data_IF_288284885502
#
_entry.id   IF_288284885502
#
_cell.length_a   1.000
_cell.length_b   1.000
_cell.length_c   1.000
_cell.angle_alpha   90.00
_cell.angle_beta   90.00
_cell.angle_gamma   90.00
#
_symmetry.space_group_name_H-M   'P 1'
#
loop_
_entity.id
_entity.type
_entity.pdbx_description
1 polymer ?
#
# COMPACT_ATOMS: atom_id res chain seq x y z
N UNK A 1 -19.32 6.26 -15.30
CA UNK A 1 -19.09 4.73 -14.83
C UNK A 1 -19.08 4.43 -13.91
N UNK A 2 -19.90 3.58 -12.90
CA UNK A 2 -20.11 3.04 -11.59
C UNK A 2 -18.45 2.47 -11.40
N UNK A 3 -17.52 2.91 -10.29
CA UNK A 3 -16.57 2.42 -10.24
C UNK A 3 -16.52 0.52 -9.99
N UNK A 4 -16.30 -0.02 -10.24
CA UNK A 4 -16.09 -1.78 -9.51
C UNK A 4 -15.13 -2.43 -8.71
N UNK A 5 -16.14 -3.02 -7.85
CA UNK A 5 -15.39 -2.80 -6.36
C UNK A 5 -15.08 -4.83 -6.09
N UNK A 6 -14.17 -5.01 -5.85
CA UNK A 6 -14.18 -6.31 -4.81
C UNK A 6 -14.82 -6.25 -3.16
N UNK A 7 -15.39 -7.09 -3.22
CA UNK A 7 -16.83 -7.39 -2.06
C UNK A 7 -16.97 -9.03 -1.43
N UNK A 8 -17.50 -9.35 -0.47
CA UNK A 8 -17.62 -10.45 0.44
C UNK A 8 -16.56 -11.20 0.00
N UNK A 9 -16.54 -12.68 -0.56
CA UNK A 9 -15.48 -13.60 -0.97
C UNK A 9 -14.29 -12.99 -1.67
N UNK A 10 -14.70 -12.32 -2.75
CA UNK A 10 -13.38 -11.57 -3.72
C UNK A 10 -12.58 -11.56 -2.57
N UNK A 11 -13.45 -9.69 -2.26
CA UNK A 11 -12.64 -9.14 -1.08
C UNK A 11 -11.56 -10.23 -0.49
N UNK A 12 -12.17 -10.84 0.62
CA UNK A 12 -11.21 -11.59 1.62
C UNK A 12 -10.24 -12.44 0.88
N UNK A 13 -10.67 -13.10 -0.48
CA UNK A 13 -9.33 -13.81 -1.15
C UNK A 13 -8.43 -13.07 -1.62
N UNK A 14 -8.75 -11.52 -2.28
CA UNK A 14 -8.02 -11.00 -2.48
C UNK A 14 -6.83 -10.24 -1.00
N UNK A 15 -7.57 -9.89 -0.15
CA UNK A 15 -6.81 -9.87 1.05
C UNK A 15 -6.19 -10.21 1.60
N UNK A 16 -6.04 -11.45 1.90
CA UNK A 16 -5.51 -12.81 1.93
C UNK A 16 -4.36 -13.18 1.59
N UNK A 17 -4.21 -12.93 -0.08
CA UNK A 17 -3.20 -13.17 -0.72
C UNK A 17 -2.31 -11.55 -0.63
N UNK A 18 -3.53 -10.54 -0.24
CA UNK A 18 -2.46 -8.98 -0.59
C UNK A 18 -1.12 -9.51 1.30
N UNK A 19 -2.11 -9.85 2.13
CA UNK A 19 -1.35 -9.61 3.50
C UNK A 19 -0.06 -10.73 3.20
N UNK A 20 -0.15 -12.19 2.37
CA UNK A 20 0.94 -12.56 2.21
C UNK A 20 1.91 -12.02 1.75
N UNK A 21 1.82 -11.47 0.58
CA UNK A 21 2.37 -10.79 -0.27
C UNK A 21 3.15 -9.43 0.58
N UNK A 22 2.46 -8.69 1.41
CA UNK A 22 2.94 -7.55 2.43
C UNK A 22 4.06 -7.91 3.36
N UNK A 23 4.53 -9.23 3.54
CA UNK A 23 5.67 -9.39 4.12
C UNK A 23 6.79 -9.14 4.06
N UNK A 24 7.64 -8.90 4.44
CA UNK A 24 9.11 -7.83 4.12
C UNK A 24 10.28 -7.68 5.50
N UNK A 25 11.15 -8.15 4.22
CA UNK A 25 12.27 -7.99 5.08
C UNK A 25 12.50 -6.79 5.98
N UNK A 26 11.90 -5.62 6.02
CA UNK A 26 11.67 -4.70 6.50
C UNK A 26 10.53 -4.30 7.40
N UNK A 27 10.66 -4.43 8.71
CA UNK A 27 9.06 -4.35 9.59
C UNK A 27 8.65 -3.57 9.28
N UNK A 28 8.81 -2.14 9.44
CA UNK A 28 8.31 -0.95 9.14
C UNK A 28 6.95 -1.02 8.13
N UNK A 29 7.76 -1.16 6.66
CA UNK A 29 7.45 -1.57 5.59
C UNK A 29 5.80 -2.76 5.63
N UNK A 30 6.55 -3.78 6.27
CA UNK A 30 5.11 -4.74 6.24
C UNK A 30 4.05 -4.41 7.56
N UNK A 31 4.82 -3.79 8.75
CA UNK A 31 3.60 -2.91 9.70
C UNK A 31 2.51 -1.84 8.72
N UNK A 32 2.93 -1.28 7.91
CA UNK A 32 2.15 -0.45 7.03
C UNK A 32 1.66 -1.00 6.01
N UNK A 33 1.76 -1.71 5.27
CA UNK A 33 0.87 -2.63 4.18
C UNK A 33 -0.07 -3.22 5.21
N UNK A 34 0.72 -3.91 6.12
CA UNK A 34 -0.84 -4.38 6.97
C UNK A 34 -1.54 -3.77 7.95
N UNK A 35 -1.07 -2.72 8.37
CA UNK A 35 -2.06 -2.38 8.66
C UNK A 35 -3.36 -1.27 7.65
N UNK A 36 -2.80 -0.69 6.66
CA UNK A 36 -3.48 -0.18 5.40
C UNK A 36 -4.80 -1.63 4.66
N UNK A 37 -4.03 -3.14 4.50
CA UNK A 37 -4.98 -4.01 4.58
C UNK A 37 -6.21 -4.27 5.45
N UNK A 38 -5.79 -4.08 6.99
CA UNK A 38 -7.06 -4.25 7.85
C UNK A 38 -7.83 -2.93 7.71
N UNK A 39 -7.54 -1.81 7.65
CA UNK A 39 -8.69 -0.23 7.69
C UNK A 39 -9.36 -0.45 6.39
N UNK A 40 -9.55 -1.19 5.44
CA UNK A 40 -10.23 -1.55 4.46
C UNK A 40 -11.90 -1.95 4.65
N UNK A 41 -13.04 -1.03 4.64
CA UNK A 41 -14.10 -2.18 5.10
C UNK A 41 -14.99 -2.68 4.20
N UNK A 42 -13.85 -4.10 4.03
CA UNK A 42 -14.37 -5.28 2.98
C UNK A 42 -14.87 -4.71 1.92
N UNK A 43 -14.05 -3.79 1.28
CA UNK A 43 -14.52 -3.40 -0.04
C UNK A 43 -13.35 -2.37 -0.16
N UNK A 44 -13.00 -2.78 -1.47
CA UNK A 44 -11.66 -2.17 -2.50
C UNK A 44 -12.25 -2.07 -4.22
N UNK A 45 -12.00 -0.84 -4.39
CA UNK A 45 -11.78 -0.21 -6.03
C UNK A 45 -10.89 -1.43 -6.60
N UNK A 46 -11.13 -2.10 -7.65
CA UNK A 46 -10.67 -3.07 -8.78
C UNK A 46 -9.16 -2.02 -9.01
N UNK A 47 -8.66 -1.60 -9.99
CA UNK A 47 -8.04 -0.52 -10.58
C UNK A 47 -7.03 -0.41 -9.35
N UNK A 48 -7.57 0.09 -7.89
CA UNK A 48 -7.01 0.21 -6.93
C UNK A 48 -6.10 -0.92 -6.18
N UNK A 49 -6.90 -2.24 -6.08
CA UNK A 49 -6.90 -3.49 -5.99
C UNK A 49 -5.51 -3.93 -6.57
N UNK A 50 -5.67 -3.68 -7.78
CA UNK A 50 -4.67 -4.40 -8.97
C UNK A 50 -3.20 -3.41 -8.79
N UNK A 51 -3.50 -2.07 -8.51
CA UNK A 51 -2.07 -1.07 -8.28
C UNK A 51 -1.59 -0.85 -6.56
N UNK A 52 -2.30 -1.84 -5.98
CA UNK A 52 -1.61 -2.57 -4.42
C UNK A 52 -0.85 -3.46 -4.92
N UNK A 53 -1.25 -4.67 -5.51
CA UNK A 53 -0.79 -5.95 -6.11
C UNK A 53 1.29 -5.72 -7.01
N UNK A 54 0.66 -4.46 -7.67
CA UNK A 54 1.65 -3.91 -8.30
C UNK A 54 2.68 -3.00 -7.32
N UNK A 55 2.30 -2.72 -6.79
CA UNK A 55 3.38 -2.25 -5.56
C UNK A 55 3.95 -2.89 -4.75
N UNK A 56 3.12 -4.58 -4.16
CA UNK A 56 3.82 -5.43 -3.73
C UNK A 56 4.56 -6.12 -4.25
N UNK A 57 4.90 -5.88 -5.63
CA UNK A 57 5.59 -6.95 -7.03
C UNK A 57 6.96 -5.71 -6.67
N UNK A 58 6.99 -4.84 -6.16
CA UNK A 58 8.31 -3.97 -6.09
C UNK A 58 9.53 -4.54 -5.25
N UNK A 59 10.57 -4.13 -5.50
CA UNK A 59 11.85 -4.98 -4.06
C UNK A 59 11.52 -4.09 -2.71
N UNK A 60 11.96 -4.64 -2.06
CA UNK A 60 11.82 -3.99 -0.68
C UNK A 60 12.57 -2.85 -0.12
N UNK A 61 13.51 -2.53 -1.25
CA UNK A 61 14.49 -1.10 -0.96
C UNK A 61 13.78 0.16 -1.59
N UNK A 62 12.77 -0.31 -2.82
CA UNK A 62 12.21 0.60 -3.44
C UNK A 62 10.64 1.09 -2.33
N UNK A 63 10.15 -0.14 -2.14
CA UNK A 63 9.07 0.04 -0.73
C UNK A 63 9.07 0.84 0.37
N UNK A 64 10.32 0.46 0.61
CA UNK A 64 10.88 1.11 2.28
C UNK A 64 11.18 2.74 1.90
N UNK A 65 11.92 2.87 0.89
CA UNK A 65 12.07 4.23 0.33
C UNK A 65 10.62 5.25 0.54
N UNK A 66 9.93 4.41 -0.74
CA UNK A 66 8.46 5.16 -0.59
C UNK A 66 7.58 5.39 0.49
N UNK A 67 7.49 4.26 0.65
CA UNK A 67 6.84 4.36 2.32
C UNK A 67 7.33 5.44 3.67
N UNK A 68 8.69 5.63 3.62
CA UNK A 68 9.24 5.86 4.68
C UNK A 68 10.17 7.63 4.50
N UNK A 69 9.45 7.73 3.64
CA UNK A 69 10.47 9.40 2.61
C UNK A 69 9.25 10.59 3.34
N UNK A 70 8.97 10.88 4.80
CA UNK A 70 8.78 11.92 5.00
C UNK A 70 9.13 12.25 6.15
N UNK A 71 10.23 12.62 6.55
CA UNK A 71 10.82 13.66 7.07
C UNK A 71 10.30 14.87 6.52
N UNK A 72 9.48 16.12 7.24
CA UNK A 72 8.86 17.33 6.94
C UNK A 72 10.39 18.18 7.08
N UNK A 73 11.55 17.82 7.84
CA UNK A 73 12.52 18.29 8.49
C UNK A 73 13.84 18.27 7.50
N UNK A 74 13.70 17.26 6.53
CA UNK A 74 14.70 16.68 5.71
C UNK A 74 14.56 16.26 4.46
N UNK A 75 14.41 16.85 3.23
CA UNK A 75 13.36 16.61 1.81
C UNK A 75 14.54 16.27 0.63
N UNK A 76 15.98 16.43 1.27
CA UNK A 76 16.85 16.40 0.02
C UNK A 76 17.79 14.84 -0.72
N UNK A 77 16.66 13.80 0.16
CA UNK A 77 17.30 12.66 -1.24
C UNK A 77 15.62 11.58 -1.06
N UNK A 78 14.71 12.20 -1.11
CA UNK A 78 13.20 11.91 -1.55
C UNK A 78 13.48 10.56 -2.69
N UNK A 79 13.57 9.37 -2.82
CA UNK A 79 13.51 9.01 -3.63
C UNK A 79 11.89 8.99 -3.99
N UNK A 80 11.56 9.68 -5.44
CA UNK A 80 10.55 9.51 -5.52
C UNK A 80 9.63 8.65 -6.22
N UNK A 81 8.45 8.07 -5.52
CA UNK A 81 7.59 6.83 -5.94
C UNK A 81 7.21 6.91 -7.45
N UNK A 82 7.15 5.90 -8.53
CA UNK A 82 6.28 6.61 -9.72
C UNK A 82 4.59 7.08 -9.70
N UNK A 83 4.36 8.01 -9.86
CA UNK A 83 3.11 8.75 -10.44
C UNK A 83 2.61 7.66 -9.81
N UNK A 84 1.97 6.45 -10.62
CA UNK A 84 0.86 6.04 -10.30
C UNK A 84 0.65 5.22 -9.16
N UNK A 85 1.76 5.28 -8.20
CA UNK A 85 1.46 4.69 -6.69
C UNK A 85 1.53 5.85 -5.75
N UNK A 86 1.22 7.45 -6.42
CA UNK A 86 1.45 8.28 -5.59
C UNK A 86 0.45 8.41 -4.41
N UNK A 87 -0.93 8.57 -4.79
CA UNK A 87 -2.18 8.84 -4.32
C UNK A 87 -2.37 7.24 -3.55
N UNK A 88 -1.64 6.19 -3.68
CA UNK A 88 -1.62 4.52 -2.99
C UNK A 88 -0.67 4.83 -1.76
N UNK A 89 0.31 5.25 -1.88
CA UNK A 89 1.21 5.45 -1.08
C UNK A 89 0.58 6.31 0.17
N UNK A 90 0.25 7.68 -0.35
CA UNK A 90 0.29 8.88 0.38
C UNK A 90 -1.20 8.00 1.60
N UNK A 91 -2.49 7.14 1.02
CA UNK A 91 -2.92 6.69 2.03
C UNK A 91 -2.82 5.51 2.79
N UNK A 92 -1.88 4.60 2.23
CA UNK A 92 -1.53 3.82 3.13
C UNK A 92 -0.56 4.64 4.58
N UNK A 93 0.70 5.65 3.83
CA UNK A 93 1.00 6.14 5.15
C UNK A 93 0.22 6.68 6.27
N UNK A 94 -1.24 7.77 5.76
CA UNK A 94 -2.23 8.32 6.47
C UNK A 94 -2.63 7.43 7.54
N UNK A 95 -2.68 5.61 7.33
CA UNK A 95 -3.38 4.92 7.97
C UNK A 95 -2.22 4.38 9.34
N UNK A 96 -0.99 5.47 9.73
CA UNK A 96 0.03 4.18 10.49
C UNK A 96 0.02 6.19 11.24
N UNK A 97 -0.22 7.11 11.27
CA UNK A 97 -0.21 8.49 11.30
C UNK A 97 -1.26 9.20 12.88
N UNK A 98 -2.80 8.29 12.44
CA UNK A 98 -3.49 8.06 13.27
C UNK A 98 -3.68 6.78 14.12
#
# INVERSE_FOLDING_TARGET
MSAKHLTGYEFDRWRKKSLFLAKRGNLESELLLAKYLNTLDKKINIEKAHLFRELLSENDQNLFRWLMTFDPKSPHETVQSPEKYLTLIQEIRKNYLN
#
